data_IF_458195791593
#
_entry.id   IF_458195791593
#
_cell.length_a   1.000
_cell.length_b   1.000
_cell.length_c   1.000
_cell.angle_alpha   90.00
_cell.angle_beta   90.00
_cell.angle_gamma   90.00
#
_symmetry.space_group_name_H-M   'P 1'
#
loop_
_entity.id
_entity.type
_entity.pdbx_description
1 polymer ?
#
# COMPACT_ATOMS: atom_id res chain seq x y z
N UNK A 1 -17.55 34.84 15.47
CA UNK A 1 -17.81 34.23 14.14
C UNK A 1 -17.84 33.36 14.55
N UNK A 2 -18.65 32.59 14.89
CA UNK A 2 -18.20 30.58 14.91
C UNK A 2 -18.61 30.88 13.88
N UNK A 3 -17.24 30.29 13.13
CA UNK A 3 -16.63 29.14 12.07
C UNK A 3 -17.41 27.97 12.15
N UNK A 4 -18.20 27.78 11.29
CA UNK A 4 -19.85 27.01 10.37
C UNK A 4 -18.43 25.79 10.34
N UNK A 5 -18.15 24.87 11.28
CA UNK A 5 -17.60 23.74 10.99
C UNK A 5 -18.53 23.20 9.98
N UNK A 6 -18.29 22.95 9.09
CA UNK A 6 -18.78 22.22 7.61
C UNK A 6 -18.58 21.06 7.94
N UNK A 7 -19.42 20.14 8.29
CA UNK A 7 -19.96 18.83 8.97
C UNK A 7 -19.42 17.86 7.91
N UNK A 8 -18.42 17.26 8.31
CA UNK A 8 -17.85 16.48 7.36
C UNK A 8 -19.06 15.17 7.11
N UNK A 9 -19.24 14.99 5.94
CA UNK A 9 -20.36 13.99 5.38
C UNK A 9 -19.81 12.29 5.61
N UNK A 10 -20.24 11.25 6.05
CA UNK A 10 -19.89 10.57 6.03
C UNK A 10 -19.54 9.43 4.61
N UNK A 11 -17.96 9.10 4.49
CA UNK A 11 -18.00 8.45 3.02
C UNK A 11 -17.92 6.74 3.14
N UNK A 12 -18.17 6.16 1.61
CA UNK A 12 -17.78 5.12 1.42
C UNK A 12 -16.38 4.90 0.79
N UNK A 13 -15.76 3.95 1.69
CA UNK A 13 -14.66 3.33 1.20
C UNK A 13 -14.76 2.03 0.23
N UNK A 14 -13.98 2.26 -0.68
CA UNK A 14 -14.03 1.11 -1.49
C UNK A 14 -12.69 0.72 -1.70
N UNK A 15 -12.47 -0.70 -1.09
CA UNK A 15 -10.85 -1.16 -1.34
C UNK A 15 -11.08 -2.25 -2.79
N UNK A 16 -9.83 -1.36 -3.47
CA UNK A 16 -9.08 -2.23 -4.58
C UNK A 16 -7.92 -2.36 -5.20
N UNK A 17 -7.56 -3.86 -4.31
CA UNK A 17 -6.26 -4.02 -4.57
C UNK A 17 -5.58 -3.81 -6.28
N UNK A 18 -6.33 -4.26 -7.22
CA UNK A 18 -5.92 -4.32 -8.80
C UNK A 18 -5.73 -3.30 -9.13
N UNK A 19 -6.08 -1.90 -8.46
CA UNK A 19 -5.62 -0.09 -9.19
C UNK A 19 -4.20 -0.59 -9.47
N UNK A 20 -3.58 -0.68 -9.57
CA UNK A 20 -1.99 -0.35 -10.82
C UNK A 20 -2.53 -1.25 -12.08
N UNK A 21 -3.28 -2.67 -11.83
CA UNK A 21 -3.63 -3.01 -12.95
C UNK A 21 -4.67 -2.58 -14.00
N UNK A 22 -6.00 -1.38 -12.97
CA UNK A 22 -6.44 -0.47 -14.08
C UNK A 22 -6.10 0.34 -14.21
N UNK A 23 -4.70 1.08 -13.73
CA UNK A 23 -3.77 2.43 -13.83
C UNK A 23 -3.38 1.86 -15.15
N UNK A 24 -2.47 0.91 -15.32
CA UNK A 24 -1.43 0.55 -16.86
C UNK A 24 -2.14 0.59 -17.77
N UNK A 25 -3.81 -0.07 -17.47
CA UNK A 25 -4.51 -0.78 -19.18
C UNK A 25 -5.22 0.27 -19.39
N UNK A 26 -5.38 1.94 -18.72
CA UNK A 26 -6.62 2.77 -18.90
C UNK A 26 -7.76 2.54 -19.22
N UNK A 27 -8.32 1.06 -18.66
CA UNK A 27 -9.93 0.50 -19.14
C UNK A 27 -10.66 0.86 -18.37
N UNK A 28 -11.57 1.35 -18.29
CA UNK A 28 -12.84 1.25 -17.66
C UNK A 28 -13.60 -0.09 -17.55
N UNK A 29 -13.00 -1.01 -18.30
CA UNK A 29 -13.38 -2.69 -18.29
C UNK A 29 -12.41 -3.62 -17.79
N UNK A 30 -11.63 -3.12 -17.20
CA UNK A 30 -10.20 -3.93 -16.80
C UNK A 30 -10.90 -4.82 -15.76
N UNK A 31 -10.57 -6.19 -15.62
CA UNK A 31 -10.64 -7.18 -14.95
C UNK A 31 -9.26 -7.82 -14.37
N UNK A 32 -9.58 -7.87 -13.18
CA UNK A 32 -8.20 -8.30 -12.64
C UNK A 32 -8.32 -9.40 -12.51
N UNK A 33 -7.01 -10.10 -12.28
CA UNK A 33 -7.15 -11.80 -12.19
C UNK A 33 -7.68 -12.20 -10.70
N UNK A 34 -7.73 -13.54 -10.89
CA UNK A 34 -8.54 -14.63 -9.84
C UNK A 34 -8.18 -14.28 -8.60
N UNK A 35 -6.50 -13.85 -8.67
CA UNK A 35 -6.45 -14.04 -7.45
C UNK A 35 -6.53 -12.36 -6.73
N UNK A 36 -6.34 -11.38 -7.42
CA UNK A 36 -6.93 -10.21 -6.98
C UNK A 36 -7.96 -9.95 -6.74
N UNK A 37 -9.12 -10.50 -7.21
CA UNK A 37 -10.76 -10.30 -7.24
C UNK A 37 -10.91 -11.30 -5.93
N UNK A 38 -10.32 -12.36 -5.59
CA UNK A 38 -10.47 -12.80 -3.98
C UNK A 38 -9.57 -12.20 -3.01
N UNK A 39 -8.37 -11.50 -3.30
CA UNK A 39 -7.71 -10.87 -2.49
C UNK A 39 -8.88 -9.59 -2.16
N UNK A 40 -9.44 -9.05 -3.17
CA UNK A 40 -10.57 -8.12 -2.62
C UNK A 40 -12.03 -8.01 -1.94
N UNK A 41 -12.46 -9.31 -2.46
CA UNK A 41 -13.61 -10.18 -1.78
C UNK A 41 -12.97 -10.35 -0.49
N UNK A 42 -11.96 -10.94 -0.41
CA UNK A 42 -11.45 -11.53 1.52
C UNK A 42 -11.47 -10.18 2.35
N UNK A 43 -10.69 -9.06 1.55
CA UNK A 43 -10.07 -8.59 2.36
C UNK A 43 -10.93 -7.54 2.25
N UNK A 44 -12.23 -7.05 1.62
CA UNK A 44 -12.90 -5.71 1.23
C UNK A 44 -13.35 -5.14 3.04
N UNK A 45 -13.50 -5.56 3.75
CA UNK A 45 -13.52 -4.75 4.80
C UNK A 45 -12.56 -3.95 6.11
N UNK A 46 -11.24 -4.04 4.79
CA UNK A 46 -9.68 -3.32 5.41
C UNK A 46 -9.79 -1.97 5.47
N UNK A 47 -10.59 -1.34 4.73
CA UNK A 47 -11.10 -0.33 5.06
C UNK A 47 -11.67 0.82 6.04
N UNK A 48 -11.83 -0.09 6.73
CA UNK A 48 -12.31 -0.13 8.15
C UNK A 48 -11.63 0.09 9.20
N UNK A 49 -10.66 -0.10 9.19
CA UNK A 49 -9.19 -0.49 9.98
C UNK A 49 -8.60 1.27 9.65
N UNK A 50 -8.71 2.06 8.77
CA UNK A 50 -8.34 3.23 8.42
C UNK A 50 -9.37 4.21 8.31
N UNK A 51 -10.76 4.07 8.12
CA UNK A 51 -12.03 5.14 8.29
C UNK A 51 -12.23 5.59 9.55
N UNK A 52 -13.00 6.95 9.23
CA UNK A 52 -13.64 7.29 10.16
C UNK A 52 -15.12 6.06 10.98
N UNK A 53 -15.37 6.16 12.16
CA UNK A 53 -16.64 5.55 12.80
C UNK A 53 -17.97 5.43 11.99
N UNK A 54 -18.06 6.91 11.52
CA UNK A 54 -19.23 7.24 10.58
C UNK A 54 -19.17 7.03 9.72
N UNK A 55 -18.48 6.48 8.61
CA UNK A 55 -18.44 5.77 7.24
C UNK A 55 -18.48 4.72 7.30
N UNK A 56 -18.65 4.32 6.44
CA UNK A 56 -18.80 3.15 5.62
C UNK A 56 -18.07 2.62 4.67
N UNK A 57 -17.97 1.36 4.59
CA UNK A 57 -17.28 0.17 3.80
C UNK A 57 -17.69 -0.66 2.79
N UNK A 58 -17.90 -0.47 1.86
CA UNK A 58 -18.70 -1.52 0.49
C UNK A 58 -17.56 -2.92 0.41
N UNK A 59 -18.36 -3.85 1.10
CA UNK A 59 -18.22 -5.43 0.66
C UNK A 59 -19.34 -6.01 0.20
N UNK A 60 -18.43 -7.12 -0.37
CA UNK A 60 -18.91 -8.20 -1.55
C UNK A 60 -20.51 -8.77 -1.09
N UNK A 61 -20.24 -9.47 0.07
CA UNK A 61 -21.79 -9.34 1.11
C UNK A 61 -21.75 -9.12 2.43
N UNK A 62 -22.99 -9.51 3.24
CA UNK A 62 -23.08 -8.50 4.91
C UNK A 62 -21.82 -9.29 5.64
N UNK A 63 -21.65 -8.79 6.62
CA UNK A 63 -20.54 -8.87 7.66
C UNK A 63 -21.20 -10.09 8.28
N UNK A 64 -20.75 -11.27 8.79
CA UNK A 64 -21.40 -12.16 9.97
C UNK A 64 -21.62 -11.43 11.12
N UNK A 65 -22.66 -11.61 11.91
CA UNK A 65 -23.12 -10.81 13.01
C UNK A 65 -22.24 -11.31 13.96
N UNK A 66 -22.21 -12.51 14.13
CA UNK A 66 -21.08 -12.79 15.38
C UNK A 66 -19.50 -12.14 15.08
N UNK A 67 -18.87 -11.84 14.08
CA UNK A 67 -18.00 -10.61 13.99
C UNK A 67 -18.32 -9.56 14.38
N UNK A 68 -19.60 -8.68 13.60
CA UNK A 68 -19.82 -7.60 14.26
C UNK A 68 -20.17 -7.36 15.66
N UNK A 69 -20.48 -7.85 16.20
CA UNK A 69 -20.71 -8.25 17.58
C UNK A 69 -19.85 -8.22 18.40
N UNK A 70 -18.46 -8.87 17.75
CA UNK A 70 -17.44 -8.72 18.49
C UNK A 70 -16.54 -8.12 18.23
N UNK A 71 -16.43 -6.93 17.60
CA UNK A 71 -15.69 -5.84 17.07
C UNK A 71 -16.68 -4.70 17.96
N UNK A 72 -18.20 -4.65 18.07
CA UNK A 72 -18.16 -3.75 18.84
C UNK A 72 -18.58 -3.85 20.08
N UNK A 73 -18.22 -4.88 20.91
CA UNK A 73 -18.09 -4.97 21.99
C UNK A 73 -16.65 -4.79 23.10
N UNK A 74 -15.80 -5.25 22.27
CA UNK A 74 -14.53 -5.18 22.59
C UNK A 74 -13.82 -3.61 21.90
N UNK A 75 -13.99 -2.81 20.79
CA UNK A 75 -13.50 -1.43 20.35
C UNK A 75 -14.20 -0.73 19.86
N UNK A 76 -13.57 0.65 20.05
CA UNK A 76 -13.97 1.86 19.61
C UNK A 76 -15.37 1.74 18.06
N UNK A 77 -15.86 2.13 18.36
CA UNK A 77 -16.55 2.06 17.08
C UNK A 77 -16.03 2.36 15.82
N UNK A 78 -16.23 0.82 14.68
CA UNK A 78 -15.65 0.98 13.30
C UNK A 78 -17.27 1.29 12.51
N UNK A 79 -16.58 1.80 11.15
CA UNK A 79 -17.44 1.75 9.65
C UNK A 79 -18.09 0.93 9.62
N UNK A 80 -19.48 0.99 9.46
CA UNK A 80 -20.02 -0.28 8.99
C UNK A 80 -19.72 -0.55 7.45
N UNK A 81 -20.19 -2.03 7.15
CA UNK A 81 -19.80 -2.78 6.32
C UNK A 81 -21.12 -2.68 5.38
N UNK A 82 -21.28 -2.50 4.40
CA UNK A 82 -22.50 -2.10 3.62
C UNK A 82 -22.45 -2.65 2.05
N UNK A 83 -23.57 -3.75 1.84
CA UNK A 83 -23.52 -3.87 0.37
C UNK A 83 -24.21 -2.80 -0.71
N UNK A 84 -23.90 -3.37 -1.83
CA UNK A 84 -24.17 -2.22 -2.88
C UNK A 84 -26.22 -1.78 -2.83
N UNK A 85 -26.79 -3.08 -3.06
CA UNK A 85 -28.55 -2.46 -3.10
C UNK A 85 -28.49 -2.29 -1.39
N UNK A 86 -27.65 -1.96 -0.20
CA UNK A 86 -28.33 -1.79 0.80
C UNK A 86 -28.26 0.10 1.17
N UNK A 87 -26.90 0.62 0.06
CA UNK A 87 -27.17 1.99 -0.37
C UNK A 87 -28.16 3.14 -0.57
N UNK A 88 -27.71 3.55 0.11
CA UNK A 88 -29.34 4.82 -0.03
C UNK A 88 -28.78 6.26 -0.73
N UNK A 89 -29.77 7.20 -0.94
CA UNK A 89 -29.30 8.59 -1.29
C UNK A 89 -28.70 9.39 -0.31
N UNK A 90 -28.63 9.16 0.45
CA UNK A 90 -28.09 10.45 2.09
C UNK A 90 -26.23 10.04 1.68
N UNK A 91 -25.61 8.70 1.22
CA UNK A 91 -24.50 8.71 0.81
C UNK A 91 -24.04 9.40 -0.24
N UNK A 92 -23.48 10.41 -0.37
CA UNK A 92 -23.26 11.43 -1.46
C UNK A 92 -21.25 10.56 -1.51
N UNK A 93 -20.88 10.28 -0.58
CA UNK A 93 -19.11 10.76 -0.46
C UNK A 93 -18.67 9.25 -0.93
N UNK A 94 -17.80 9.29 -1.79
CA UNK A 94 -17.00 7.59 -2.09
C UNK A 94 -15.46 8.17 -1.96
N UNK A 95 -14.94 7.49 -1.19
CA UNK A 95 -13.47 7.69 -1.09
C UNK A 95 -12.84 5.79 -1.90
N UNK A 96 -12.36 6.29 -3.03
CA UNK A 96 -11.61 5.08 -3.64
C UNK A 96 -10.13 5.07 -3.16
N UNK A 97 -9.88 3.83 -2.89
CA UNK A 97 -8.30 3.13 -2.35
C UNK A 97 -7.76 3.89 -3.25
N UNK A 98 -7.45 3.65 -4.52
CA UNK A 98 -6.81 4.44 -5.57
C UNK A 98 -7.99 5.45 -7.10
N UNK A 99 -7.29 5.92 -7.47
CA UNK A 99 -8.81 6.77 -8.81
C UNK A 99 -7.73 5.93 -10.07
N UNK A 100 -9.01 5.75 -10.52
CA UNK A 100 -8.77 4.44 -11.86
C UNK A 100 -9.87 4.99 -12.42
N UNK A 101 -9.49 4.52 -14.03
CA UNK A 101 -11.09 4.13 -15.13
C UNK A 101 -11.94 3.85 -14.71
N UNK A 102 -11.32 2.11 -14.31
CA UNK A 102 -12.09 1.08 -13.89
C UNK A 102 -13.06 1.42 -12.48
N UNK A 103 -12.52 2.00 -11.38
CA UNK A 103 -13.10 2.26 -10.58
C UNK A 103 -13.93 3.40 -10.36
N UNK A 104 -13.89 4.42 -11.30
CA UNK A 104 -14.75 5.40 -11.46
C UNK A 104 -16.46 4.73 -12.57
N UNK A 105 -16.08 3.38 -13.80
CA UNK A 105 -16.97 3.04 -14.07
C UNK A 105 -17.63 2.28 -12.95
N UNK A 106 -16.98 1.64 -12.03
CA UNK A 106 -17.66 0.45 -11.60
C UNK A 106 -18.22 1.64 -10.38
N UNK A 107 -18.15 2.49 -10.17
CA UNK A 107 -19.34 3.84 -8.97
C UNK A 107 -20.51 4.41 -9.94
N UNK A 108 -20.21 4.96 -11.56
CA UNK A 108 -20.75 5.39 -12.45
C UNK A 108 -22.07 4.47 -12.52
N UNK A 109 -21.62 2.50 -12.78
CA UNK A 109 -22.97 1.70 -13.31
C UNK A 109 -23.44 1.53 -11.21
N UNK A 110 -22.97 1.25 -10.07
CA UNK A 110 -23.98 1.51 -9.08
C UNK A 110 -24.94 2.68 -9.07
N UNK A 111 -24.44 4.05 -9.23
CA UNK A 111 -25.07 5.05 -9.53
C UNK A 111 -26.39 5.30 -10.01
N UNK A 112 -26.03 4.70 -11.79
CA UNK A 112 -26.79 4.41 -13.05
C UNK A 112 -27.74 2.94 -12.04
N UNK A 113 -27.38 2.05 -11.98
CA UNK A 113 -28.47 0.80 -11.04
C UNK A 113 -29.08 1.25 -10.17
N UNK A 114 -28.80 1.88 -9.11
CA UNK A 114 -29.53 1.92 -7.64
C UNK A 114 -30.08 3.67 -7.62
N UNK A 115 -30.11 4.72 -8.68
CA UNK A 115 -30.71 5.60 -8.79
C UNK A 115 -29.67 6.41 -8.25
N UNK A 116 -28.17 6.24 -7.42
CA UNK A 116 -27.69 7.31 -7.02
C UNK A 116 -26.95 8.74 -7.15
N UNK A 117 -26.20 9.04 -6.17
CA UNK A 117 -25.92 10.31 -7.14
C UNK A 117 -24.25 10.87 -6.15
N UNK A 118 -23.68 9.65 -6.26
CA UNK A 118 -22.32 9.81 -5.89
C UNK A 118 -21.57 10.86 -6.29
N UNK A 119 -21.00 11.76 -5.63
CA UNK A 119 -19.33 13.02 -6.19
C UNK A 119 -18.08 11.68 -6.46
N UNK A 120 -18.21 11.28 -7.53
CA UNK A 120 -16.64 10.66 -8.08
C UNK A 120 -15.78 11.57 -8.04
N UNK A 121 -14.00 11.58 -7.97
CA UNK A 121 -13.64 11.62 -8.62
C UNK A 121 -12.96 11.71 -10.10
N UNK A 122 -12.73 12.86 -11.10
CA UNK A 122 -12.64 12.31 -12.30
C UNK A 122 -11.38 11.59 -12.53
N UNK A 123 -10.87 10.94 -13.19
CA UNK A 123 -9.69 10.24 -13.79
C UNK A 123 -8.70 11.72 -14.95
N UNK A 124 -7.66 11.62 -14.15
CA UNK A 124 -6.86 12.43 -15.07
C UNK A 124 -5.19 11.93 -15.62
N UNK A 125 -5.28 12.28 -16.95
CA UNK A 125 -4.33 10.89 -17.74
C UNK A 125 -3.24 11.14 -17.01
N UNK A 126 -2.27 12.42 -16.27
CA UNK A 126 -1.35 12.44 -15.35
C UNK A 126 -0.86 11.53 -14.40
N UNK A 127 -2.05 11.06 -13.86
CA UNK A 127 -2.20 9.89 -12.91
C UNK A 127 -1.90 8.64 -12.85
N UNK A 128 -1.92 8.14 -14.19
CA UNK A 128 -0.91 6.82 -15.11
C UNK A 128 0.21 7.53 -14.93
N UNK A 129 1.26 8.19 -15.47
CA UNK A 129 2.54 8.73 -15.25
C UNK A 129 2.80 8.98 -14.19
N UNK A 130 2.32 9.27 -13.12
CA UNK A 130 2.43 10.03 -11.36
C UNK A 130 2.57 8.12 -10.99
N UNK A 131 1.47 7.31 -11.63
CA UNK A 131 1.88 6.03 -10.72
C UNK A 131 3.02 5.41 -10.90
N UNK A 132 3.97 5.85 -12.18
CA UNK A 132 4.99 5.02 -12.53
C UNK A 132 5.88 5.16 -11.94
N UNK A 133 6.99 3.84 -11.76
CA UNK A 133 7.93 4.25 -11.04
C UNK A 133 9.46 5.06 -11.41
N UNK A 134 8.90 5.34 -13.39
CA UNK A 134 9.56 6.72 -13.44
C UNK A 134 9.62 8.12 -12.26
N UNK A 135 7.98 8.13 -12.04
CA UNK A 135 7.63 9.63 -11.12
C UNK A 135 8.64 9.18 -9.74
N UNK A 136 8.67 7.97 -9.32
CA UNK A 136 9.88 7.62 -7.92
C UNK A 136 11.00 8.00 -8.51
N UNK A 137 11.55 7.46 -9.73
CA UNK A 137 12.71 8.14 -10.08
C UNK A 137 13.12 9.62 -10.11
N UNK A 138 12.15 10.39 -10.83
CA UNK A 138 12.17 11.45 -10.95
C UNK A 138 12.68 12.39 -9.24
N UNK A 139 11.31 12.10 -8.37
CA UNK A 139 11.44 12.44 -6.74
C UNK A 139 12.70 11.98 -6.55
N UNK A 140 13.20 10.73 -6.60
CA UNK A 140 14.60 10.26 -6.16
C UNK A 140 15.76 11.40 -6.72
N UNK A 141 15.64 11.43 -7.84
CA UNK A 141 16.32 12.52 -8.76
C UNK A 141 16.81 13.75 -7.79
N UNK A 142 15.50 14.50 -7.73
CA UNK A 142 15.20 15.82 -7.27
C UNK A 142 16.10 15.56 -6.09
N UNK A 143 15.59 14.38 -4.93
CA UNK A 143 16.13 14.01 -3.52
C UNK A 143 17.77 13.97 -3.49
N UNK A 144 18.31 13.81 -4.58
CA UNK A 144 19.60 13.36 -4.47
C UNK A 144 20.66 14.74 -4.51
N UNK A 145 19.92 15.50 -5.39
CA UNK A 145 20.31 16.76 -5.82
C UNK A 145 20.41 17.77 -4.60
N UNK A 146 19.40 17.64 -3.70
CA UNK A 146 19.40 18.47 -2.36
C UNK A 146 19.99 18.00 -1.11
N UNK A 147 19.95 16.87 -1.04
CA UNK A 147 20.75 16.11 -0.15
C UNK A 147 21.60 15.44 -0.49
N UNK A 148 22.74 16.14 -0.67
CA UNK A 148 24.14 15.01 -0.61
C UNK A 148 24.56 14.00 0.44
N UNK A 149 23.98 13.65 1.58
CA UNK A 149 23.93 12.49 1.91
C UNK A 149 23.33 11.13 1.10
N UNK A 150 22.80 11.37 -0.15
CA UNK A 150 22.09 9.84 -0.33
C UNK A 150 22.32 9.71 -1.76
N UNK A 151 23.14 8.63 -1.88
CA UNK A 151 23.91 7.92 -2.98
C UNK A 151 23.25 8.11 -4.14
N UNK A 152 23.61 8.90 -5.60
CA UNK A 152 23.34 8.73 -6.76
C UNK A 152 23.01 7.24 -7.72
N UNK A 153 24.30 6.43 -7.05
CA UNK A 153 24.55 5.49 -8.01
C UNK A 153 22.84 4.16 -7.48
N UNK A 154 22.33 4.80 -6.87
CA UNK A 154 20.87 3.82 -6.52
C UNK A 154 19.69 4.68 -7.71
N UNK A 155 20.10 5.65 -8.19
CA UNK A 155 19.42 6.43 -9.71
C UNK A 155 19.08 5.22 -10.79
N UNK A 156 17.70 4.28 -10.54
CA UNK A 156 17.13 3.55 -11.58
C UNK A 156 17.50 4.03 -13.31
N UNK A 157 17.91 2.95 -14.00
CA UNK A 157 17.74 3.41 -15.95
C UNK A 157 16.76 2.60 -16.18
N UNK A 158 15.96 3.36 -17.65
CA UNK A 158 14.97 2.94 -17.74
C UNK A 158 15.18 2.28 -19.28
N UNK A 159 14.86 0.83 -19.64
CA UNK A 159 15.25 0.35 -20.93
C UNK A 159 13.81 -0.17 -21.85
N UNK A 160 13.83 0.35 -22.72
CA UNK A 160 12.89 -0.60 -24.08
C UNK A 160 13.61 -1.44 -24.64
N UNK A 161 14.89 -1.82 -24.80
CA UNK A 161 15.49 -3.06 -25.64
C UNK A 161 15.90 -4.31 -24.19
N UNK A 162 15.70 -5.15 -24.53
CA UNK A 162 16.22 -6.47 -24.69
C UNK A 162 17.93 -6.46 -24.21
N UNK A 163 18.12 -6.60 -25.80
CA UNK A 163 19.70 -6.15 -26.30
C UNK A 163 20.77 -5.29 -25.20
N UNK A 164 19.75 -4.19 -24.74
CA UNK A 164 20.30 -2.53 -23.82
C UNK A 164 20.42 -3.34 -22.65
N UNK A 165 19.34 -4.45 -22.00
CA UNK A 165 19.66 -4.63 -20.59
C UNK A 165 20.38 -6.08 -20.31
N UNK A 166 20.56 -6.94 -22.01
CA UNK A 166 21.49 -7.90 -21.66
C UNK A 166 22.99 -7.75 -21.88
N UNK A 167 23.28 -6.31 -22.32
CA UNK A 167 24.56 -5.91 -22.79
C UNK A 167 24.98 -4.90 -21.32
N UNK A 168 24.45 -4.39 -20.49
CA UNK A 168 24.68 -3.95 -19.05
C UNK A 168 24.80 -5.36 -17.98
N UNK A 169 23.88 -6.06 -18.45
CA UNK A 169 24.19 -6.98 -17.51
C UNK A 169 25.24 -7.78 -17.74
N UNK A 170 25.44 -8.19 -18.87
CA UNK A 170 27.44 -8.75 -19.44
C UNK A 170 28.23 -8.01 -19.14
N UNK A 171 28.18 -6.58 -18.97
CA UNK A 171 29.04 -5.68 -18.50
C UNK A 171 29.39 -5.85 -17.00
N UNK A 172 28.64 -5.68 -16.33
CA UNK A 172 28.62 -5.49 -15.12
C UNK A 172 28.92 -6.67 -13.78
N UNK A 173 29.62 -6.48 -12.79
CA UNK A 173 29.99 -7.63 -12.06
C UNK A 173 29.05 -7.77 -10.76
N UNK A 174 28.06 -7.21 -10.42
CA UNK A 174 27.25 -7.39 -9.72
C UNK A 174 25.91 -7.55 -10.09
N UNK A 175 24.84 -7.46 -9.34
CA UNK A 175 23.50 -8.10 -9.48
C UNK A 175 22.67 -6.80 -10.17
N UNK A 176 22.00 -6.83 -10.69
CA UNK A 176 20.72 -6.29 -10.98
C UNK A 176 19.19 -6.74 -10.32
N UNK A 177 18.88 -5.74 -10.08
CA UNK A 177 16.86 -6.10 -10.01
C UNK A 177 16.38 -5.53 -11.42
N UNK A 178 15.60 -6.09 -11.90
CA UNK A 178 14.67 -5.33 -12.94
C UNK A 178 13.19 -5.38 -12.45
N UNK A 179 12.64 -4.16 -12.72
CA UNK A 179 11.36 -3.81 -11.88
C UNK A 179 10.21 -3.66 -13.13
N UNK A 180 9.14 -4.01 -13.56
CA UNK A 180 8.36 -2.95 -14.26
C UNK A 180 7.33 -1.93 -13.59
N UNK A 181 7.45 -1.11 -14.80
CA UNK A 181 7.48 0.45 -14.47
C UNK A 181 5.63 0.27 -13.18
N UNK A 182 4.53 -0.51 -13.89
CA UNK A 182 3.53 -0.78 -12.92
C UNK A 182 3.39 -1.67 -12.68
N UNK A 183 3.78 -2.45 -11.04
CA UNK A 183 3.37 -3.50 -10.69
C UNK A 183 3.16 -3.01 -9.69
N UNK A 184 2.38 -4.37 -8.59
CA UNK A 184 2.09 -4.00 -6.99
C UNK A 184 2.99 -5.54 -6.76
N UNK A 185 2.93 -5.18 -5.00
CA UNK A 185 3.17 -5.92 -4.17
C UNK A 185 4.63 -6.82 -4.41
N UNK A 186 5.72 -6.65 -5.16
CA UNK A 186 6.63 -7.57 -5.31
C UNK A 186 6.29 -8.15 -6.89
N UNK A 187 5.23 -8.42 -7.18
CA UNK A 187 4.74 -9.31 -8.79
C UNK A 187 5.76 -8.92 -9.49
N UNK A 188 5.81 -7.64 -9.71
CA UNK A 188 7.57 -6.96 -11.08
C UNK A 188 8.46 -6.79 -10.95
N UNK A 189 9.25 -7.72 -9.65
CA UNK A 189 10.68 -8.04 -9.53
C UNK A 189 11.12 -9.12 -10.27
N UNK A 190 12.25 -8.86 -10.26
CA UNK A 190 13.52 -10.36 -11.19
C UNK A 190 14.77 -9.40 -10.97
N UNK A 191 15.02 -10.30 -10.58
CA UNK A 191 16.92 -10.40 -9.85
C UNK A 191 17.36 -10.88 -10.75
N UNK A 192 17.93 -10.39 -11.44
CA UNK A 192 18.75 -10.81 -12.85
C UNK A 192 20.14 -11.22 -12.75
N UNK A 193 20.66 -12.37 -13.15
CA UNK A 193 22.00 -13.18 -13.02
C UNK A 193 22.90 -12.14 -13.10
N UNK A 194 24.05 -12.51 -12.68
CA UNK A 194 25.83 -11.74 -12.72
C UNK A 194 25.78 -12.42 -14.23
N UNK A 195 26.67 -11.39 -14.71
CA UNK A 195 27.14 -11.54 -16.27
C UNK A 195 26.64 -12.39 -17.22
N UNK A 196 25.05 -12.72 -17.32
CA UNK A 196 24.45 -12.65 -18.38
C UNK A 196 22.93 -13.24 -18.05
N UNK A 197 22.02 -12.89 -18.98
CA UNK A 197 20.67 -13.51 -18.90
C UNK A 197 20.82 -14.89 -18.84
N UNK A 198 19.40 -15.32 -18.33
CA UNK A 198 19.27 -16.79 -18.71
C UNK A 198 17.98 -16.73 -19.92
N UNK A 199 17.37 -18.03 -20.38
CA UNK A 199 16.07 -18.01 -21.39
C UNK A 199 14.73 -17.39 -20.52
N UNK A 200 14.88 -17.59 -19.12
CA UNK A 200 13.88 -17.52 -18.16
C UNK A 200 13.85 -15.92 -17.82
N UNK A 201 14.74 -15.29 -17.44
CA UNK A 201 14.87 -13.84 -17.63
C UNK A 201 14.53 -13.17 -19.09
N UNK A 202 15.08 -13.35 -19.66
CA UNK A 202 14.38 -13.20 -21.25
C UNK A 202 12.99 -12.50 -21.52
N UNK A 203 12.61 -14.05 -21.32
CA UNK A 203 11.33 -13.96 -21.39
C UNK A 203 9.94 -13.25 -20.70
N UNK A 204 10.73 -13.14 -19.34
CA UNK A 204 10.12 -12.38 -18.13
C UNK A 204 10.04 -10.92 -18.85
N UNK A 205 11.61 -10.44 -19.12
CA UNK A 205 11.85 -8.95 -19.61
C UNK A 205 11.19 -8.58 -21.04
N UNK A 206 10.91 -9.59 -22.44
CA UNK A 206 10.38 -8.99 -23.47
C UNK A 206 8.88 -9.30 -23.03
N UNK A 207 8.17 -10.09 -21.86
CA UNK A 207 6.66 -9.97 -21.55
C UNK A 207 6.53 -8.63 -20.99
N UNK A 208 7.61 -8.06 -19.96
CA UNK A 208 7.30 -6.65 -19.55
C UNK A 208 7.95 -5.57 -20.56
N UNK A 209 8.57 -5.61 -21.52
CA UNK A 209 8.76 -4.88 -22.04
C UNK A 209 7.44 -4.43 -23.36
N UNK A 210 6.94 -5.88 -23.96
CA UNK A 210 5.71 -6.42 -24.35
C UNK A 210 4.45 -5.52 -23.98
N UNK A 211 4.29 -5.17 -22.16
CA UNK A 211 3.12 -4.95 -22.07
C UNK A 211 3.22 -3.55 -21.75
N UNK A 212 4.82 -2.97 -21.51
CA UNK A 212 4.86 -1.70 -20.79
C UNK A 212 5.88 -0.63 -21.51
N UNK A 213 6.35 -1.22 -22.30
CA UNK A 213 7.15 -0.69 -23.34
C UNK A 213 8.50 -0.62 -22.82
N UNK A 214 8.73 -0.15 -21.40
CA UNK A 214 10.08 -0.04 -20.75
C UNK A 214 10.08 -1.04 -19.40
N UNK A 215 11.27 -0.64 -19.06
CA UNK A 215 11.70 -1.54 -17.91
C UNK A 215 12.91 -1.03 -16.72
N UNK A 216 12.50 -0.67 -15.64
CA UNK A 216 13.43 0.03 -14.85
C UNK A 216 14.49 -1.47 -14.27
N UNK A 217 15.62 -0.88 -14.46
CA UNK A 217 16.97 -1.92 -14.33
C UNK A 217 17.84 -0.85 -13.33
N UNK A 218 18.06 -1.28 -12.06
CA UNK A 218 18.98 -1.00 -11.05
C UNK A 218 19.51 -1.85 -10.08
N UNK A 219 20.33 -1.22 -9.40
CA UNK A 219 21.89 -2.46 -8.90
C UNK A 219 20.79 -2.85 -7.56
N UNK A 220 20.88 -4.06 -7.47
CA UNK A 220 19.95 -4.91 -6.11
C UNK A 220 21.10 -4.51 -4.83
N UNK A 221 20.42 -3.98 -3.94
CA UNK A 221 21.16 -3.43 -2.68
C UNK A 221 20.93 -4.42 -1.95
N UNK A 222 22.26 -4.68 -0.89
CA UNK A 222 22.10 -5.06 0.77
C UNK A 222 20.89 -4.78 1.58
N UNK A 223 20.07 -5.21 1.19
CA UNK A 223 18.48 -4.47 1.69
C UNK A 223 18.62 -4.49 3.53
N UNK A 224 18.88 -4.02 4.23
CA UNK A 224 18.40 -4.23 5.76
C UNK A 224 17.23 -3.84 5.91
N UNK A 225 16.33 -2.65 5.95
CA UNK A 225 15.10 -2.31 6.50
C UNK A 225 14.67 -1.98 5.40
N UNK A 226 13.14 -2.13 5.30
CA UNK A 226 12.12 -1.64 3.98
C UNK A 226 11.37 -0.40 5.34
N UNK A 227 10.55 0.47 4.66
CA UNK A 227 10.21 1.36 5.78
C UNK A 227 9.22 2.41 4.25
N UNK A 228 8.37 3.24 4.96
CA UNK A 228 7.49 4.12 4.09
C UNK A 228 7.48 4.92 4.78
N UNK A 229 7.30 6.57 4.59
CA UNK A 229 6.27 7.86 4.48
C UNK A 229 5.20 7.76 4.19
N UNK A 230 4.10 7.87 4.93
CA UNK A 230 2.85 8.30 4.51
C UNK A 230 2.62 9.27 4.65
N UNK A 231 2.20 10.16 3.04
CA UNK A 231 1.53 11.39 3.37
C UNK A 231 -0.16 11.82 2.71
N UNK A 232 -0.96 12.77 3.47
CA UNK A 232 -2.34 12.61 2.89
C UNK A 232 -1.94 14.14 1.74
N UNK A 233 -2.45 14.08 0.53
CA UNK A 233 -2.69 15.80 0.03
C UNK A 233 -4.00 15.68 -0.54
N UNK A 234 -5.00 17.46 0.36
CA UNK A 234 -6.32 17.07 0.48
C UNK A 234 -6.58 18.67 -0.15
N UNK A 235 -7.10 19.28 -0.41
CA UNK A 235 -7.47 20.77 -1.21
C UNK A 235 -6.17 21.28 -1.01
N UNK A 236 -4.74 21.31 -1.52
CA UNK A 236 -3.53 21.94 -1.62
C UNK A 236 -2.91 21.94 -0.73
N UNK A 237 -3.28 21.37 0.25
CA UNK A 237 -2.86 20.68 1.59
C UNK A 237 -2.09 19.42 1.54
N UNK A 238 -0.59 19.04 1.68
CA UNK A 238 -0.23 17.90 2.22
C UNK A 238 0.70 17.77 3.31
N UNK A 239 0.32 16.92 4.11
CA UNK A 239 0.27 16.60 5.56
C UNK A 239 1.38 15.36 5.66
N UNK A 240 2.39 15.05 6.48
CA UNK A 240 3.02 13.95 6.66
C UNK A 240 2.38 13.43 7.69
N UNK A 241 2.08 11.96 7.79
CA UNK A 241 1.04 11.17 8.42
C UNK A 241 1.91 10.44 9.55
N UNK A 242 3.11 9.55 9.11
CA UNK A 242 3.93 8.98 10.00
C UNK A 242 4.73 8.19 9.20
N UNK A 243 5.60 6.98 9.91
CA UNK A 243 6.13 5.60 9.27
C UNK A 243 5.78 4.88 9.27
N UNK A 244 5.67 3.92 8.17
CA UNK A 244 5.11 2.51 7.84
C UNK A 244 6.23 1.72 8.29
N UNK A 245 6.82 0.57 9.13
CA UNK A 245 7.75 -0.36 9.25
C UNK A 245 7.23 -1.68 8.58
N UNK A 246 7.81 -2.13 7.74
CA UNK A 246 7.00 -3.55 6.50
C UNK A 246 7.99 -4.53 6.33
N UNK A 247 7.59 -5.66 6.54
CA UNK A 247 8.63 -7.10 6.23
C UNK A 247 8.47 -7.35 4.54
N UNK A 248 9.12 -7.34 4.32
CA UNK A 248 8.88 -8.17 2.41
C UNK A 248 10.03 -9.64 2.46
N UNK A 249 9.37 -10.79 1.86
CA UNK A 249 9.99 -12.05 1.32
C UNK A 249 11.54 -11.83 0.73
N UNK A 250 12.08 -12.91 0.42
CA UNK A 250 12.94 -12.74 -0.40
C UNK A 250 13.16 -12.82 -2.36
N UNK A 251 11.42 -12.47 -2.43
CA UNK A 251 11.42 -12.23 -3.57
C UNK A 251 10.71 -10.52 -3.77
N UNK A 252 10.92 -10.15 -2.53
CA UNK A 252 9.94 -8.53 -2.29
C UNK A 252 8.65 -8.85 -2.29
N UNK A 253 7.82 -9.89 -2.13
CA UNK A 253 6.58 -9.32 -1.61
C UNK A 253 6.49 -9.50 0.02
N UNK A 254 5.25 -8.67 0.34
CA UNK A 254 5.01 -7.94 0.95
C UNK A 254 4.27 -8.93 2.25
N UNK A 255 4.76 -8.90 3.62
CA UNK A 255 4.62 -10.09 4.47
C UNK A 255 3.50 -9.04 5.55
N UNK A 256 3.89 -7.87 5.94
CA UNK A 256 3.25 -7.42 7.01
C UNK A 256 4.03 -6.20 7.36
N UNK A 257 3.57 -5.54 8.21
CA UNK A 257 3.76 -4.00 8.79
C UNK A 257 4.15 -4.43 10.31
N UNK A 258 4.94 -3.81 10.93
CA UNK A 258 5.08 -3.71 12.14
C UNK A 258 3.65 -2.30 12.88
N UNK A 259 3.18 -2.68 13.82
CA UNK A 259 2.05 -2.21 14.41
C UNK A 259 2.86 -1.72 16.02
N UNK A 260 2.35 -0.20 16.02
CA UNK A 260 3.12 0.28 17.54
C UNK A 260 3.44 1.89 17.23
N UNK A 261 4.38 2.60 18.41
CA UNK A 261 4.05 3.91 18.38
C UNK A 261 5.17 4.11 17.18
N UNK A 262 4.97 5.78 16.72
CA UNK A 262 5.93 5.97 16.08
C UNK A 262 7.20 6.09 16.54
N UNK A 263 8.13 6.47 17.67
CA UNK A 263 8.73 6.42 18.19
C UNK A 263 9.37 5.21 18.28
N UNK A 264 9.37 4.29 18.24
CA UNK A 264 9.48 3.08 17.94
C UNK A 264 10.34 2.45 16.74
N UNK A 265 9.25 3.06 15.47
CA UNK A 265 9.91 2.88 14.05
C UNK A 265 11.10 3.75 14.01
N UNK A 266 10.83 4.82 14.51
CA UNK A 266 12.19 5.99 14.24
C UNK A 266 13.25 5.40 15.00
N UNK A 267 13.23 4.65 16.15
CA UNK A 267 14.20 4.13 17.01
C UNK A 267 14.93 2.89 15.90
N UNK A 268 14.11 2.42 15.75
CA UNK A 268 14.80 1.12 14.70
C UNK A 268 14.95 1.18 13.31
N UNK A 269 14.56 2.79 12.79
CA UNK A 269 15.49 3.14 11.54
C UNK A 269 16.89 3.91 12.02
N UNK A 270 16.97 4.40 12.76
CA UNK A 270 17.87 5.32 13.64
C UNK A 270 18.76 4.42 14.37
N UNK A 271 18.85 3.11 14.23
CA UNK A 271 20.05 2.13 14.60
C UNK A 271 20.84 2.33 13.21
N UNK A 272 20.07 2.52 12.32
CA UNK A 272 21.29 2.67 10.82
C UNK A 272 21.33 3.97 10.34
N UNK A 273 20.51 4.97 10.48
CA UNK A 273 21.06 6.07 9.98
C UNK A 273 20.63 7.37 10.61
N UNK A 274 21.03 8.24 10.67
CA UNK A 274 20.77 9.73 11.53
C UNK A 274 19.53 10.07 11.32
N UNK A 275 18.73 10.84 12.46
CA UNK A 275 17.55 10.95 12.40
C UNK A 275 17.19 12.32 11.55
N UNK A 276 18.38 13.32 11.55
CA UNK A 276 18.43 14.31 10.69
C UNK A 276 18.36 13.98 9.33
N UNK A 277 18.70 12.87 9.06
CA UNK A 277 18.55 12.88 7.48
C UNK A 277 16.91 12.40 7.25
N UNK A 278 16.54 11.61 8.41
CA UNK A 278 15.29 11.40 7.71
C UNK A 278 14.10 12.64 7.69
N UNK A 279 14.52 13.59 8.65
CA UNK A 279 13.86 15.20 8.67
C UNK A 279 14.33 15.56 7.23
N UNK A 280 15.24 15.69 6.79
CA UNK A 280 15.37 16.23 5.74
C UNK A 280 14.62 15.99 4.21
N UNK A 281 14.87 14.61 4.17
CA UNK A 281 14.07 13.32 3.21
C UNK A 281 12.62 14.11 3.41
N UNK A 282 11.74 13.75 4.84
CA UNK A 282 10.49 14.20 4.94
C UNK A 282 10.11 15.81 4.07
N UNK A 283 10.86 16.58 4.95
CA UNK A 283 10.63 17.91 4.61
C UNK A 283 11.01 18.31 2.64
N UNK A 284 11.94 17.88 2.35
CA UNK A 284 11.51 17.64 0.62
C UNK A 284 10.82 16.77 -0.51
N UNK A 285 9.84 15.84 0.61
CA UNK A 285 8.99 15.09 0.16
C UNK A 285 8.08 15.64 0.40
N UNK A 286 7.82 16.68 1.13
CA UNK A 286 6.68 17.53 0.85
C UNK A 286 6.45 18.55 0.16
N UNK A 287 7.78 19.11 -0.35
CA UNK A 287 7.74 20.07 -1.58
C UNK A 287 7.72 19.27 -3.05
N UNK A 288 8.48 18.30 -2.70
CA UNK A 288 8.49 17.56 -4.18
C UNK A 288 7.27 16.66 -4.42
N UNK A 289 5.82 16.20 -3.29
CA UNK A 289 5.01 16.06 -3.55
C UNK A 289 3.69 16.52 -3.88
N UNK A 290 3.73 18.03 -3.11
CA UNK A 290 2.90 19.05 -3.20
C UNK A 290 3.07 19.42 -4.87
N UNK A 291 4.13 19.98 -5.30
CA UNK A 291 4.65 19.84 -6.38
C UNK A 291 3.90 19.46 -7.71
N UNK A 292 4.12 18.24 -7.72
CA UNK A 292 4.16 16.97 -8.54
C UNK A 292 2.19 16.16 -8.70
N UNK A 293 1.64 16.29 -7.36
CA UNK A 293 0.43 15.70 -7.21
C UNK A 293 -0.66 16.29 -7.05
N UNK A 294 -0.83 17.44 -6.61
CA UNK A 294 -1.80 19.02 -6.02
C UNK A 294 -2.46 18.39 -7.20
N UNK A 295 -2.37 18.86 -8.58
CA UNK A 295 -3.41 19.52 -9.24
C UNK A 295 -4.16 18.18 -9.86
N UNK A 296 -3.55 16.81 -9.43
CA UNK A 296 -4.18 15.73 -9.71
C UNK A 296 -4.85 14.74 -9.16
N UNK A 297 -4.34 14.79 -8.10
CA UNK A 297 -4.38 13.50 -7.02
C UNK A 297 -5.20 14.17 -5.31
N UNK A 298 -6.06 13.57 -4.68
CA UNK A 298 -6.40 13.83 -3.29
C UNK A 298 -6.60 12.52 -2.89
N UNK A 299 -5.98 12.07 -1.62
CA UNK A 299 -6.03 11.06 -0.68
C UNK A 299 -4.58 10.57 -0.49
N UNK A 300 -4.21 8.99 0.05
CA UNK A 300 -2.96 9.24 0.67
C UNK A 300 -1.68 8.71 -0.88
N UNK A 301 -0.46 9.34 -0.39
CA UNK A 301 0.68 9.27 -0.95
C UNK A 301 1.59 8.63 0.10
N UNK A 302 1.92 7.27 0.00
CA UNK A 302 3.23 6.41 0.32
C UNK A 302 4.63 6.52 -0.43
N UNK A 303 5.30 6.88 0.12
CA UNK A 303 6.99 6.50 -0.21
C UNK A 303 7.64 5.41 0.28
N UNK A 304 7.45 4.48 -0.83
CA UNK A 304 8.34 3.39 -0.03
C UNK A 304 9.88 3.56 0.30
N UNK A 305 10.54 3.24 0.56
CA UNK A 305 12.00 3.11 1.26
C UNK A 305 12.91 2.30 1.97
N UNK A 306 14.08 1.97 1.38
CA UNK A 306 14.89 1.31 2.49
C UNK A 306 16.49 1.80 3.07
N UNK A 307 16.81 1.31 4.26
CA UNK A 307 17.90 1.40 4.67
C UNK A 307 18.80 -0.07 3.72
N UNK A 308 20.02 0.04 3.42
CA UNK A 308 20.82 -0.59 3.08
C UNK A 308 22.22 -0.44 3.20
N UNK A 309 23.15 -1.81 3.31
CA UNK A 309 24.21 -1.50 3.50
C UNK A 309 24.96 -1.40 2.24
N UNK A 310 26.18 -0.44 1.98
CA UNK A 310 26.71 -0.20 1.13
C UNK A 310 28.35 -1.46 1.11
N UNK A 311 29.56 -1.54 -0.02
CA UNK A 311 30.04 -2.16 -0.27
C UNK A 311 31.12 -1.87 0.96
N UNK A 312 31.48 -0.61 1.34
CA UNK A 312 32.07 -0.29 2.66
C UNK A 312 32.04 -0.52 3.78
N UNK A 313 30.19 -1.03 3.60
CA UNK A 313 30.06 -1.71 5.17
C UNK A 313 29.02 -0.44 6.08
N UNK A 314 29.00 0.27 5.35
CA UNK A 314 28.48 1.69 5.95
C UNK A 314 26.70 1.56 5.53
N UNK A 315 25.79 1.88 6.50
CA UNK A 315 24.53 1.89 6.12
C UNK A 315 23.74 3.26 5.32
N UNK A 316 23.35 3.20 4.41
CA UNK A 316 22.76 4.30 3.51
C UNK A 316 21.15 4.18 3.52
N UNK A 317 20.74 5.34 3.25
CA UNK A 317 19.22 5.57 2.61
C UNK A 317 18.89 5.52 1.34
N UNK A 318 18.07 5.07 0.66
CA UNK A 318 17.64 4.75 -0.27
C UNK A 318 15.94 5.16 -0.30
N UNK A 319 15.79 6.90 -0.38
CA UNK A 319 14.31 7.73 0.19
C UNK A 319 13.41 7.68 -0.83
N UNK A 320 13.46 6.86 -1.58
CA UNK A 320 11.99 6.52 -2.94
C UNK A 320 12.08 5.90 -3.90
N UNK A 321 12.23 4.75 -3.45
CA UNK A 321 11.91 3.38 -4.07
C UNK A 321 10.82 2.82 -4.81
N UNK A 322 9.66 3.65 -4.70
CA UNK A 322 8.09 3.39 -5.43
C UNK A 322 7.24 4.70 -4.55
N UNK A 323 6.70 5.00 -5.30
CA UNK A 323 5.37 5.80 -5.30
C UNK A 323 3.70 5.16 -5.33
N UNK A 324 3.20 5.04 -3.83
CA UNK A 324 1.54 4.68 -4.12
C UNK A 324 0.76 5.49 -3.97
N UNK A 325 0.17 5.50 -5.34
CA UNK A 325 -0.73 6.93 -5.25
C UNK A 325 -2.27 6.33 -4.90
N UNK A 326 -2.31 5.50 -3.77
CA UNK A 326 -3.45 5.23 -2.98
C UNK A 326 -3.44 4.56 -1.78
N UNK A 327 -4.39 4.91 -0.69
CA UNK A 327 -4.22 4.00 0.36
C UNK A 327 -3.56 2.64 0.18
N UNK A 328 -2.84 2.31 1.45
CA UNK A 328 -1.81 1.09 1.43
C UNK A 328 -2.04 0.26 2.99
N UNK A 329 -1.12 -0.65 2.81
CA UNK A 329 -1.14 -1.48 4.08
C UNK A 329 -0.33 -0.26 5.07
N UNK A 330 0.24 0.79 5.17
CA UNK A 330 1.32 1.16 5.74
C UNK A 330 0.13 1.98 6.50
N UNK A 331 -0.47 3.07 5.90
CA UNK A 331 -1.90 3.52 6.66
C UNK A 331 -2.72 2.89 7.31
N UNK A 332 -2.76 1.66 6.60
CA UNK A 332 -3.76 1.00 7.52
C UNK A 332 -3.12 0.35 9.08
N UNK A 333 -2.03 0.02 9.04
CA UNK A 333 -1.19 -0.20 9.95
C UNK A 333 -0.90 1.04 10.78
N UNK A 334 -0.65 2.50 10.41
CA UNK A 334 -0.46 3.62 10.82
C UNK A 334 -1.70 3.75 11.87
N UNK A 335 -3.00 4.11 10.79
CA UNK A 335 -4.23 4.03 11.58
C UNK A 335 -4.76 2.88 12.61
N UNK A 336 -4.35 1.83 12.19
CA UNK A 336 -4.53 1.02 13.20
C UNK A 336 -4.02 0.75 15.06
N UNK A 337 -2.92 0.97 14.86
CA UNK A 337 -1.68 1.95 15.45
C UNK A 337 -2.43 2.65 16.44
N UNK A 338 -2.97 3.82 15.77
CA UNK A 338 -3.16 5.06 16.21
C UNK A 338 -4.55 5.32 17.19
N UNK A 339 -5.93 4.45 16.41
CA UNK A 339 -7.16 4.04 17.06
C UNK A 339 -7.56 3.01 17.45
N UNK A 340 -7.21 1.74 17.07
CA UNK A 340 -7.13 0.43 18.20
C UNK A 340 -6.19 -0.16 18.56
N UNK A 341 -4.88 0.45 18.92
CA UNK A 341 -4.12 -0.51 19.53
C UNK A 341 -3.63 0.17 21.51
N UNK A 342 -3.93 -0.54 22.17
CA UNK A 342 -3.56 0.14 23.63
C UNK A 342 -2.06 0.47 23.88
N UNK A 343 -2.15 1.26 24.74
CA UNK A 343 -0.96 2.24 24.96
C UNK A 343 0.15 1.12 25.41
N UNK A 344 1.61 1.31 24.98
CA UNK A 344 2.77 0.70 25.35
C UNK A 344 2.25 -0.80 24.94
N UNK A 345 1.10 -1.47 24.03
CA UNK A 345 1.25 -2.30 22.95
C UNK A 345 2.18 -2.58 21.90
N UNK A 346 2.52 -3.74 21.18
CA UNK A 346 3.05 -3.78 19.65
C UNK A 346 3.17 -4.76 19.16
N UNK A 347 3.33 -4.83 18.37
CA UNK A 347 3.12 -6.51 17.41
C UNK A 347 3.56 -6.00 15.99
N UNK A 348 2.55 -7.16 15.08
CA UNK A 348 2.18 -6.85 13.33
C UNK A 348 1.05 -7.26 12.93
N UNK A 349 0.87 -6.76 11.73
CA UNK A 349 0.00 -7.04 10.89
C UNK A 349 0.16 -7.94 9.50
N UNK A 350 -0.28 -9.00 9.34
CA UNK A 350 -0.04 -9.91 8.54
C UNK A 350 -0.98 -9.48 7.34
N UNK A 351 -0.90 -10.19 6.29
CA UNK A 351 -1.78 -10.72 4.97
C UNK A 351 -1.27 -12.35 5.07
N UNK A 352 -1.82 -13.39 4.99
CA UNK A 352 -1.75 -14.73 4.71
C UNK A 352 -2.77 -15.31 3.43
N UNK A 353 -2.07 -16.24 2.62
CA UNK A 353 -2.84 -16.30 1.74
C UNK A 353 -2.77 -18.46 1.71
N UNK A 354 -3.53 -19.04 1.12
CA UNK A 354 -3.92 -20.30 1.02
C UNK A 354 -4.59 -20.46 -0.17
N UNK A 355 -4.74 -22.03 -0.94
CA UNK A 355 -5.42 -22.30 -1.77
C UNK A 355 -6.13 -23.49 -1.13
N UNK A 356 -6.05 -23.86 -0.02
CA UNK A 356 -6.47 -25.10 0.19
C UNK A 356 -8.00 -24.61 1.11
N UNK A 357 -9.38 -24.86 0.70
CA UNK A 357 -10.54 -24.71 1.32
C UNK A 357 -10.78 -24.94 2.84
N UNK A 358 -11.03 -24.27 3.56
CA UNK A 358 -11.28 -24.32 4.90
C UNK A 358 -10.05 -23.87 5.98
N UNK A 359 -8.94 -23.98 5.25
CA UNK A 359 -7.32 -23.59 6.06
C UNK A 359 -7.33 -22.35 6.73
N UNK A 360 -8.22 -21.24 6.25
CA UNK A 360 -8.27 -20.26 6.94
C UNK A 360 -8.86 -20.25 8.21
N UNK A 361 -9.96 -20.70 8.35
CA UNK A 361 -10.88 -21.30 9.26
C UNK A 361 -10.19 -21.76 10.61
N UNK A 362 -9.53 -22.93 9.92
CA UNK A 362 -8.28 -23.75 10.70
C UNK A 362 -7.48 -23.01 11.64
N UNK A 363 -6.68 -22.12 10.69
CA UNK A 363 -5.63 -21.13 11.47
C UNK A 363 -6.11 -20.17 11.93
N UNK A 364 -7.48 -19.23 11.77
CA UNK A 364 -8.20 -18.44 12.55
C UNK A 364 -8.41 -18.77 14.03
N UNK A 365 -9.03 -20.23 14.18
CA UNK A 365 -9.90 -20.94 15.15
C UNK A 365 -8.31 -21.22 15.99
N UNK A 366 -7.27 -21.71 15.40
CA UNK A 366 -6.01 -22.12 15.78
C UNK A 366 -5.25 -20.84 16.65
N UNK A 367 -5.00 -19.82 16.01
CA UNK A 367 -4.54 -18.67 16.51
C UNK A 367 -5.48 -17.43 17.69
N UNK A 368 -6.95 -17.93 17.53
CA UNK A 368 -7.73 -17.39 18.98
C UNK A 368 -7.64 -18.05 19.85
N UNK A 369 -7.49 -19.04 19.39
CA UNK A 369 -7.01 -20.30 20.85
C UNK A 369 -5.24 -20.01 21.48
N UNK A 370 -4.53 -20.33 20.61
CA UNK A 370 -2.92 -19.58 21.41
C UNK A 370 -2.77 -18.35 21.73
N UNK A 371 -3.76 -17.29 21.32
CA UNK A 371 -3.17 -16.36 21.16
C UNK A 371 -4.35 -15.16 21.59
N UNK A 372 -5.24 -15.85 22.82
CA UNK A 372 -6.81 -14.89 23.04
C UNK A 372 -6.54 -13.34 23.53
N UNK A 373 -7.30 -12.92 22.55
CA UNK A 373 -7.38 -11.22 22.35
C UNK A 373 -7.55 -10.55 23.89
N UNK A 374 -6.60 -9.54 24.44
CA UNK A 374 -7.60 -8.90 25.78
C UNK A 374 -7.66 -7.37 24.79
N UNK A 375 -8.39 -6.58 25.37
CA UNK A 375 -8.69 -5.38 24.93
C UNK A 375 -9.40 -4.77 26.55
N UNK A 376 -8.65 -3.74 26.11
CA UNK A 376 -8.45 -1.98 27.51
C UNK A 376 -9.51 -0.72 26.76
N UNK A 377 -10.32 -0.64 27.35
CA UNK A 377 -10.86 1.11 26.57
C UNK A 377 -11.19 0.82 25.02
N UNK A 378 -11.53 -0.37 24.57
CA UNK A 378 -11.89 -0.03 23.03
C UNK A 378 -10.89 -0.50 22.48
N UNK A 379 -9.41 -0.85 22.88
CA UNK A 379 -8.42 -0.79 22.25
C UNK A 379 -7.47 -2.65 22.29
N UNK A 380 -7.20 -2.91 21.38
CA UNK A 380 -6.38 -4.57 21.90
C UNK A 380 -5.07 -3.99 22.31
N UNK A 381 -5.32 -4.83 23.41
CA UNK A 381 -3.80 -4.58 24.06
C UNK A 381 -2.83 -6.23 23.93
N UNK A 382 -3.04 -7.00 23.94
CA UNK A 382 -2.54 -8.45 23.20
C UNK A 382 -3.21 -9.75 22.65
N UNK A 383 -2.73 -10.28 22.11
CA UNK A 383 -3.17 -11.16 21.21
C UNK A 383 -3.80 -11.17 19.58
N UNK A 384 -4.29 -12.23 19.64
CA UNK A 384 -5.06 -12.27 18.03
C UNK A 384 -6.18 -11.51 17.61
N UNK A 385 -6.03 -11.26 16.67
CA UNK A 385 -7.67 -10.50 15.74
C UNK A 385 -7.37 -10.53 14.52
N UNK A 386 -8.23 -11.37 13.87
CA UNK A 386 -8.75 -11.03 12.67
C UNK A 386 -9.85 -9.55 12.28
N UNK A 387 -8.83 -8.86 11.19
CA UNK A 387 -8.99 -7.57 10.35
C UNK A 387 -10.83 -7.76 9.37
N UNK A 388 -10.38 -9.10 9.63
CA UNK A 388 -11.88 -9.34 7.89
C UNK A 388 -12.58 -10.60 8.81
N UNK A 389 -13.85 -10.36 8.24
CA UNK A 389 -14.67 -12.06 8.39
C UNK A 389 -13.56 -12.72 7.43
N UNK A 390 -14.18 -14.28 8.16
CA UNK A 390 -13.24 -15.97 8.04
C UNK A 390 -14.13 -16.76 7.40
N UNK A 391 -14.31 -17.51 6.58
CA UNK A 391 -15.33 -18.44 6.46
C UNK A 391 -14.40 -19.07 5.08
N UNK A 392 -15.20 -20.60 5.32
CA UNK A 392 -14.64 -21.88 4.40
C UNK A 392 -13.98 -21.80 2.91
N UNK A 393 -14.43 -20.33 2.18
CA UNK A 393 -14.19 -19.86 0.86
C UNK A 393 -12.85 -19.14 1.04
N UNK A 394 -12.76 -18.04 2.36
CA UNK A 394 -11.64 -17.21 2.43
C UNK A 394 -10.13 -17.86 1.84
N UNK A 395 -9.52 -17.15 1.23
CA UNK A 395 -7.97 -17.19 0.43
C UNK A 395 -7.48 -16.97 1.15
N UNK A 396 -7.61 -15.22 1.03
CA UNK A 396 -6.60 -14.16 1.89
C UNK A 396 -7.04 -13.70 3.45
N UNK A 397 -6.05 -14.08 4.50
CA UNK A 397 -6.81 -13.49 6.07
C UNK A 397 -5.88 -12.30 6.54
N UNK A 398 -6.48 -11.46 6.71
CA UNK A 398 -5.82 -10.43 7.23
C UNK A 398 -5.89 -9.73 8.76
N UNK A 399 -4.81 -10.23 9.72
CA UNK A 399 -4.88 -10.19 11.12
C UNK A 399 -3.91 -8.96 11.74
N UNK A 400 -3.88 -8.69 12.66
CA UNK A 400 -2.97 -8.50 13.79
C UNK A 400 -2.34 -9.54 14.64
N UNK A 401 -1.24 -9.58 15.26
CA UNK A 401 -0.71 -10.84 16.48
C UNK A 401 -0.31 -9.24 17.26
N UNK A 402 -0.37 -8.95 18.57
CA UNK A 402 -0.15 -8.19 19.47
C UNK A 402 0.38 -8.98 20.70
N UNK A 403 1.88 -8.06 21.12
CA UNK A 403 2.25 -9.08 22.22
C UNK A 403 2.26 -8.44 23.22
#
# INVERSE_FOLDING_TARGET
MLSEKTEKKPQLYYFNPGHEGAVLTLSPYYTAPANMVNLQYDLAYLAAWYADAEDYVLVQSELPLDFEEYLSKNLRPLPKGIISDKMNRSLTEIHLWGVSPQSINYFEKINSKYHLHFNLPQWKDELRTLSSRETAKECLRELCNEISAISTDIIPNFYSSLNEIEDIVKNEDYQFLAKAPYSSSGRGLLWLPVRGLTQTERQILQGILNKQEIVSIEKALNKELDFAMEFILDNDDIRFEGYSLFETNSKGGYLGNYIGKQENIISKICEYINIQLLEEVKSSLLEILIDKFNNFYSGCIGVDMMVYEDKDGTYKLHPCIEINVRDNMGLLALRFSQKYLDQGSEGSFYIDFTSQEGEQVNRDNQMKKEYPALFSQGKIKSGYLSLCPVNERTKYRAYVLVK
#
